data_IF_453478181874
#
_entry.id   IF_453478181874
#
_cell.length_a   1.000
_cell.length_b   1.000
_cell.length_c   1.000
_cell.angle_alpha   90.00
_cell.angle_beta   90.00
_cell.angle_gamma   90.00
#
_symmetry.space_group_name_H-M   'P 1'
#
loop_
_entity.id
_entity.type
_entity.pdbx_description
1 polymer ?
#
# COMPACT_ATOMS: atom_id res chain seq x y z
N UNK A 1 10.59 4.96 91.41
CA UNK A 1 11.88 4.96 90.95
C UNK A 1 11.64 5.32 89.27
N UNK A 2 11.74 6.32 88.43
CA UNK A 2 11.28 6.24 86.75
C UNK A 2 12.54 7.36 86.68
N UNK A 3 12.98 7.01 85.63
CA UNK A 3 14.03 7.57 85.38
C UNK A 3 13.45 8.16 83.83
N UNK A 4 13.04 9.20 83.79
CA UNK A 4 12.68 9.54 82.05
C UNK A 4 14.23 10.19 81.50
N UNK A 5 14.34 9.01 80.69
CA UNK A 5 15.74 9.65 79.54
C UNK A 5 14.93 10.78 78.56
N UNK A 6 15.26 11.72 78.90
CA UNK A 6 15.35 12.59 77.32
C UNK A 6 16.19 13.12 76.43
N UNK A 7 16.30 12.23 75.23
CA UNK A 7 16.75 12.02 74.17
C UNK A 7 16.75 13.71 73.51
N UNK A 8 17.94 14.48 73.51
CA UNK A 8 18.25 15.63 73.02
C UNK A 8 17.75 15.43 71.25
N UNK A 9 16.58 15.72 70.75
CA UNK A 9 15.64 15.78 69.43
C UNK A 9 16.62 17.10 68.77
N UNK A 10 18.44 16.78 68.20
CA UNK A 10 18.78 18.01 67.47
C UNK A 10 18.33 17.98 65.47
N UNK A 11 17.44 19.16 65.80
CA UNK A 11 16.64 19.50 64.63
C UNK A 11 18.26 19.81 63.57
N UNK A 12 19.12 18.81 62.70
CA UNK A 12 19.95 19.08 61.83
C UNK A 12 19.15 20.07 60.55
N UNK A 13 19.22 21.64 60.72
CA UNK A 13 19.07 22.51 60.30
C UNK A 13 19.40 22.05 58.08
N UNK A 14 17.99 21.09 57.76
CA UNK A 14 18.18 20.76 55.58
C UNK A 14 18.74 22.19 55.67
N UNK A 15 20.20 21.99 54.88
CA UNK A 15 20.31 23.44 54.25
C UNK A 15 19.38 23.79 52.72
N UNK A 16 19.63 25.27 52.85
CA UNK A 16 18.17 25.76 52.11
C UNK A 16 18.32 24.39 50.48
N UNK A 17 19.59 24.57 50.12
CA UNK A 17 20.07 23.34 48.72
C UNK A 17 18.86 22.37 48.87
N UNK A 18 18.90 21.32 49.79
CA UNK A 18 18.54 20.26 49.75
C UNK A 18 17.03 20.19 49.72
N UNK A 19 16.33 21.45 50.00
CA UNK A 19 15.20 21.41 50.41
C UNK A 19 14.67 21.79 49.31
N UNK A 20 15.13 22.93 48.11
CA UNK A 20 14.56 23.12 46.57
C UNK A 20 15.20 21.86 45.87
N UNK A 21 16.58 20.87 46.17
CA UNK A 21 16.45 19.57 44.88
C UNK A 21 15.43 18.95 45.70
N UNK A 22 15.14 18.69 46.99
CA UNK A 22 13.61 17.84 46.93
C UNK A 22 12.79 18.49 46.44
N UNK A 23 12.12 19.57 46.07
CA UNK A 23 11.12 20.05 45.76
C UNK A 23 11.17 20.05 44.57
N UNK A 24 12.64 20.36 43.39
CA UNK A 24 12.73 19.69 42.05
C UNK A 24 12.15 18.65 41.55
N UNK A 25 13.34 17.77 42.60
CA UNK A 25 12.87 16.13 42.26
C UNK A 25 11.48 15.52 42.32
N UNK A 26 10.12 16.64 43.62
CA UNK A 26 8.93 15.97 43.51
C UNK A 26 8.71 16.74 42.82
N UNK A 27 8.71 18.02 42.15
CA UNK A 27 7.79 18.47 40.49
C UNK A 27 8.37 17.82 39.56
N UNK A 28 9.50 16.80 39.50
CA UNK A 28 9.77 16.29 38.51
C UNK A 28 9.21 15.23 38.05
N UNK A 29 8.92 14.01 39.18
CA UNK A 29 8.12 13.23 39.73
C UNK A 29 6.44 13.37 39.63
N UNK A 30 6.43 14.76 39.99
CA UNK A 30 4.94 15.05 39.75
C UNK A 30 4.88 15.13 37.83
N UNK A 31 5.86 15.79 37.45
CA UNK A 31 5.88 16.17 35.79
C UNK A 31 6.03 14.52 35.45
N UNK A 32 6.53 13.85 35.60
CA UNK A 32 6.72 12.27 35.55
C UNK A 32 5.36 11.68 35.54
N UNK A 33 4.53 11.95 36.68
CA UNK A 33 3.41 11.15 36.91
C UNK A 33 2.38 11.46 36.26
N UNK A 34 2.09 12.99 35.93
CA UNK A 34 1.41 13.85 34.66
C UNK A 34 1.87 13.51 33.12
N UNK A 35 3.00 12.79 32.59
CA UNK A 35 2.91 13.16 31.69
C UNK A 35 1.73 11.36 31.44
N UNK A 36 0.90 12.08 31.00
CA UNK A 36 -0.60 11.15 30.51
C UNK A 36 -0.31 10.34 29.45
N UNK A 37 -0.39 9.24 29.94
CA UNK A 37 -0.35 7.99 29.13
C UNK A 37 -1.45 8.11 27.58
N UNK A 38 -0.71 8.09 26.42
CA UNK A 38 -1.45 8.63 25.63
C UNK A 38 -2.61 7.38 25.65
N UNK A 39 -3.88 7.90 25.82
CA UNK A 39 -5.22 7.82 26.38
C UNK A 39 -5.53 6.54 25.05
N UNK A 40 -5.91 5.06 25.61
CA UNK A 40 -6.93 4.23 24.51
C UNK A 40 -7.92 4.85 24.90
N UNK A 41 -9.28 5.07 24.04
CA UNK A 41 -10.52 5.44 23.75
C UNK A 41 -11.26 4.95 23.04
N UNK A 42 -12.04 3.74 23.31
CA UNK A 42 -13.12 2.57 23.21
C UNK A 42 -13.82 3.79 22.63
N UNK A 43 -14.82 3.21 20.97
CA UNK A 43 -15.60 3.75 19.97
C UNK A 43 -15.96 2.70 19.26
N UNK A 44 -17.79 2.86 19.48
CA UNK A 44 -18.73 2.86 18.50
C UNK A 44 -19.82 1.68 19.43
N UNK A 45 -19.44 0.21 19.39
CA UNK A 45 -19.90 -0.48 19.45
C UNK A 45 -20.13 -1.21 20.89
N UNK A 46 -21.24 -1.70 21.58
CA UNK A 46 -21.44 -2.39 22.69
C UNK A 46 -21.61 -1.25 23.86
N UNK A 47 -22.16 0.13 23.72
CA UNK A 47 -22.32 1.34 24.38
C UNK A 47 -21.06 1.96 24.14
N UNK A 48 -20.04 1.83 23.72
CA UNK A 48 -19.11 2.33 23.76
C UNK A 48 -18.82 3.76 23.04
N UNK A 49 -20.11 4.44 22.84
CA UNK A 49 -19.98 5.73 22.20
C UNK A 49 -20.33 5.81 20.55
N UNK A 50 -19.41 7.04 20.20
CA UNK A 50 -19.92 7.27 19.15
C UNK A 50 -18.14 7.59 18.56
N UNK A 51 -17.90 7.45 16.92
CA UNK A 51 -16.46 7.72 16.64
C UNK A 51 -16.39 9.35 16.68
N UNK A 52 -17.09 10.12 16.27
CA UNK A 52 -17.01 11.22 16.40
C UNK A 52 -16.80 12.22 17.84
N UNK A 53 -17.31 11.57 18.78
CA UNK A 53 -17.32 11.90 20.34
C UNK A 53 -15.60 11.72 20.47
N UNK A 54 -14.93 9.74 19.81
CA UNK A 54 -13.99 9.74 20.27
C UNK A 54 -13.19 10.60 19.47
N UNK A 55 -13.11 11.35 18.51
CA UNK A 55 -12.15 12.03 18.10
C UNK A 55 -12.01 13.54 18.69
N UNK A 56 -13.47 13.62 19.06
CA UNK A 56 -13.51 14.81 19.82
C UNK A 56 -12.86 14.88 21.18
N UNK A 57 -13.00 14.03 22.32
CA UNK A 57 -12.45 13.42 23.74
C UNK A 57 -10.81 13.44 23.48
N UNK A 58 -10.71 12.98 22.35
CA UNK A 58 -8.59 12.83 22.49
C UNK A 58 -8.46 14.05 22.83
N UNK A 59 -7.41 13.11 23.49
CA UNK A 59 -6.24 14.33 24.29
C UNK A 59 -5.52 15.16 22.91
N UNK A 60 -5.34 16.84 23.32
CA UNK A 60 -5.16 17.26 21.93
C UNK A 60 -3.25 17.63 22.26
N UNK A 61 -2.88 16.36 22.42
CA UNK A 61 -1.43 16.34 22.77
C UNK A 61 -0.54 16.48 21.65
N UNK A 62 0.76 17.09 21.49
CA UNK A 62 1.40 16.94 20.35
C UNK A 62 2.69 15.57 20.37
N UNK A 63 2.82 15.37 21.54
CA UNK A 63 3.85 14.16 21.84
C UNK A 63 3.55 12.78 21.66
N UNK A 64 2.17 12.77 22.29
CA UNK A 64 1.79 11.41 22.42
C UNK A 64 0.52 11.14 21.78
N UNK A 65 0.58 10.43 20.56
CA UNK A 65 -0.66 10.27 19.82
C UNK A 65 -1.66 9.13 20.82
N UNK A 66 -2.99 9.79 20.98
CA UNK A 66 -4.26 9.18 21.64
C UNK A 66 -4.38 7.70 20.70
N UNK A 67 -5.02 6.89 21.07
CA UNK A 67 -5.65 5.70 20.25
C UNK A 67 -6.71 5.60 20.82
N UNK A 68 -7.56 5.58 19.69
CA UNK A 68 -8.90 5.35 19.31
C UNK A 68 -9.07 3.89 18.63
N UNK A 69 -9.45 3.08 19.77
CA UNK A 69 -10.16 1.57 19.62
C UNK A 69 -11.49 1.85 19.20
N UNK A 70 -11.27 1.58 17.16
CA UNK A 70 -12.69 1.61 16.97
C UNK A 70 -13.17 0.12 16.85
N UNK A 71 -14.21 -0.20 17.90
CA UNK A 71 -14.94 -1.32 18.03
C UNK A 71 -16.19 -1.93 16.45
N UNK A 72 -15.93 -2.92 16.74
CA UNK A 72 -16.97 -3.95 15.71
C UNK A 72 -18.41 -3.91 16.08
N UNK A 73 -19.43 -3.99 15.27
CA UNK A 73 -19.84 -3.82 14.41
C UNK A 73 -19.93 -2.57 13.27
N UNK A 74 -20.01 -1.79 12.52
CA UNK A 74 -19.77 -0.57 11.49
C UNK A 74 -20.87 0.79 12.58
N UNK A 75 -20.03 1.67 12.10
CA UNK A 75 -20.40 3.14 12.64
C UNK A 75 -20.30 4.29 11.62
N UNK A 76 -21.11 4.96 11.71
CA UNK A 76 -21.27 6.61 11.12
C UNK A 76 -19.85 6.99 11.34
N UNK A 77 -19.01 8.19 10.55
CA UNK A 77 -18.03 9.11 11.06
C UNK A 77 -18.75 10.43 11.31
N UNK A 78 -19.90 10.38 10.72
CA UNK A 78 -20.70 11.70 10.47
C UNK A 78 -19.56 12.84 9.84
N UNK A 79 -18.62 12.25 8.74
CA UNK A 79 -17.84 13.47 7.78
C UNK A 79 -16.55 13.86 8.58
N UNK A 80 -16.49 13.21 10.10
CA UNK A 80 -15.52 13.87 11.16
C UNK A 80 -13.99 14.26 10.37
N UNK A 81 -13.62 15.90 10.11
CA UNK A 81 -12.16 15.97 10.23
C UNK A 81 -11.36 15.61 11.26
N UNK A 82 -10.21 14.69 10.97
CA UNK A 82 -9.27 14.36 11.88
C UNK A 82 -8.17 15.44 12.25
N UNK A 83 -7.92 16.39 13.11
CA UNK A 83 -7.32 17.38 13.09
C UNK A 83 -5.85 17.66 14.52
N UNK A 84 -6.01 16.09 14.83
CA UNK A 84 -5.48 16.16 15.77
C UNK A 84 -4.11 14.75 15.60
N UNK A 85 -3.56 14.38 16.32
CA UNK A 85 -2.52 13.33 16.04
C UNK A 85 -2.83 11.95 16.74
N UNK A 86 -3.15 11.23 16.11
CA UNK A 86 -4.05 9.91 16.42
C UNK A 86 -3.25 8.62 15.87
N UNK A 87 -3.78 7.74 16.97
CA UNK A 87 -3.79 6.13 16.04
C UNK A 87 -5.33 5.84 16.19
N UNK A 88 -5.60 5.45 14.69
CA UNK A 88 -6.94 5.12 14.49
C UNK A 88 -6.95 3.35 14.65
N UNK A 89 -6.99 2.65 15.20
CA UNK A 89 -6.82 1.33 15.78
C UNK A 89 -8.61 0.30 14.94
N UNK A 90 -8.94 -0.45 13.93
CA UNK A 90 -9.84 -1.33 14.03
C UNK A 90 -9.51 -2.49 14.44
N UNK A 91 -10.69 -3.60 14.08
CA UNK A 91 -10.59 -4.88 14.92
C UNK A 91 -10.75 -5.42 16.59
N UNK A 92 -11.15 -4.48 17.10
CA UNK A 92 -11.74 -4.10 18.47
C UNK A 92 -13.35 -4.62 18.30
N UNK A 93 -13.25 -5.87 19.59
CA UNK A 93 -14.54 -6.38 20.10
C UNK A 93 -15.07 -6.31 21.36
N UNK A 94 -16.31 -5.69 21.99
CA UNK A 94 -16.80 -5.09 23.17
C UNK A 94 -16.83 -6.47 23.85
N UNK A 95 -16.88 -6.79 24.99
CA UNK A 95 -17.33 -7.80 26.28
C UNK A 95 -18.78 -7.59 25.81
N UNK A 96 -19.05 -8.90 26.28
CA UNK A 96 -20.20 -9.14 26.06
C UNK A 96 -21.37 -8.34 26.92
N UNK A 97 -20.91 -7.62 27.94
CA UNK A 97 -21.51 -6.39 28.76
C UNK A 97 -21.10 -5.10 28.59
N UNK A 98 -20.69 -4.93 27.21
CA UNK A 98 -20.47 -3.73 26.65
C UNK A 98 -19.63 -2.56 27.74
N UNK A 99 -19.04 -1.36 27.42
CA UNK A 99 -18.41 -0.48 27.74
C UNK A 99 -18.93 -0.02 29.02
N UNK A 100 -18.94 0.28 30.24
CA UNK A 100 -19.23 0.24 31.14
C UNK A 100 -19.56 2.66 31.06
N UNK A 101 -19.30 3.40 29.68
CA UNK A 101 -19.75 4.12 29.35
C UNK A 101 -19.14 4.66 28.11
N UNK A 102 -20.09 5.44 27.62
CA UNK A 102 -19.65 6.01 26.16
C UNK A 102 -18.11 7.18 26.36
N UNK A 103 -17.45 5.85 25.02
CA UNK A 103 -15.82 6.62 25.14
C UNK A 103 -14.87 6.59 26.18
N UNK A 104 -15.14 5.51 26.74
CA UNK A 104 -14.50 4.66 28.10
C UNK A 104 -12.77 5.29 27.71
N UNK A 105 -11.81 5.99 28.79
CA UNK A 105 -10.46 5.72 28.65
C UNK A 105 -10.04 4.70 29.13
N UNK A 106 -8.94 4.46 28.53
CA UNK A 106 -8.22 2.78 28.95
C UNK A 106 -6.60 3.22 29.04
N UNK A 107 -5.68 2.92 29.78
CA UNK A 107 -4.31 3.18 30.14
C UNK A 107 -3.56 2.41 29.18
N UNK A 108 -3.92 1.45 28.19
CA UNK A 108 -2.74 0.83 27.71
C UNK A 108 -3.98 -0.60 26.98
N UNK A 109 -3.62 -0.88 26.04
CA UNK A 109 -3.68 -2.14 25.55
C UNK A 109 -4.23 -3.09 26.37
N UNK A 110 -2.98 -3.52 27.61
CA UNK A 110 -3.60 -4.59 28.59
C UNK A 110 -4.41 -4.38 29.64
N UNK A 111 -5.00 -2.81 30.02
CA UNK A 111 -5.98 -2.41 30.55
C UNK A 111 -7.39 -2.75 29.77
N UNK A 112 -7.39 -2.49 28.29
CA UNK A 112 -7.93 -2.26 27.53
C UNK A 112 -9.19 -4.23 27.52
N UNK A 113 -7.66 -5.28 27.34
CA UNK A 113 -7.76 -6.70 27.26
C UNK A 113 -8.62 -7.27 28.48
N UNK A 114 -7.84 -6.52 29.88
CA UNK A 114 -8.39 -6.92 30.96
C UNK A 114 -9.36 -6.73 31.20
N UNK A 115 -10.51 -5.78 30.86
CA UNK A 115 -11.49 -5.47 31.11
C UNK A 115 -12.76 -6.46 30.20
N UNK A 116 -11.57 -7.05 29.21
CA UNK A 116 -12.47 -7.96 28.68
C UNK A 116 -12.80 -7.92 27.26
N UNK A 117 -12.36 -7.08 26.36
CA UNK A 117 -12.41 -7.21 25.01
C UNK A 117 -11.23 -7.86 24.19
N UNK A 118 -11.60 -7.85 23.07
CA UNK A 118 -10.92 -8.97 21.88
C UNK A 118 -9.98 -7.88 20.62
N UNK A 119 -9.08 -8.53 20.90
CA UNK A 119 -8.55 -7.91 19.55
C UNK A 119 -8.25 -9.21 18.08
N UNK A 120 -8.76 -8.67 17.18
CA UNK A 120 -9.48 -9.18 15.76
C UNK A 120 -8.92 -9.11 14.69
N UNK A 121 -7.78 -8.02 14.37
CA UNK A 121 -6.64 -7.70 12.96
C UNK A 121 -6.30 -8.66 13.21
N UNK A 122 -5.63 -8.74 11.96
CA UNK A 122 -6.32 -8.22 10.52
C UNK A 122 -7.04 -8.80 10.16
N UNK A 123 -7.89 -10.10 10.74
CA UNK A 123 -8.40 -11.12 10.50
C UNK A 123 -9.94 -10.14 9.85
N UNK A 124 -10.78 -9.98 11.11
CA UNK A 124 -11.70 -8.82 11.32
C UNK A 124 -11.58 -7.77 11.58
N UNK A 125 -12.27 -6.55 10.84
CA UNK A 125 -11.45 -5.00 10.85
C UNK A 125 -12.93 -4.44 11.10
N UNK A 126 -12.83 -3.30 11.92
CA UNK A 126 -14.08 -2.52 11.82
C UNK A 126 -14.47 -1.65 10.63
N UNK A 127 -15.49 -1.44 10.65
CA UNK A 127 -16.19 -0.91 9.21
C UNK A 127 -16.97 1.07 10.22
N UNK A 128 -16.18 2.03 9.10
CA UNK A 128 -16.49 3.14 9.03
C UNK A 128 -17.16 3.46 8.05
N UNK A 129 -18.14 4.36 8.32
CA UNK A 129 -18.96 4.63 6.99
C UNK A 129 -19.59 5.60 6.96
N UNK A 130 -19.96 6.57 5.80
CA UNK A 130 -20.77 7.70 5.35
C UNK A 130 -21.34 8.10 4.13
N UNK A 131 -22.30 8.46 4.10
CA UNK A 131 -23.55 8.92 2.68
C UNK A 131 -23.14 10.34 1.98
N UNK A 132 -22.55 11.18 3.07
CA UNK A 132 -22.49 12.55 2.62
C UNK A 132 -21.88 13.41 2.05
N UNK A 133 -20.36 12.10 2.04
CA UNK A 133 -18.90 12.87 2.46
C UNK A 133 -17.93 11.80 2.44
N UNK A 134 -16.45 12.24 2.27
CA UNK A 134 -15.17 11.13 2.22
C UNK A 134 -15.83 10.71 3.80
N UNK A 135 -15.69 9.49 4.14
CA UNK A 135 -15.89 9.14 5.24
C UNK A 135 -14.70 8.98 6.27
N UNK A 136 -13.78 9.70 6.09
CA UNK A 136 -12.85 10.55 7.23
C UNK A 136 -11.88 11.28 5.78
N UNK A 137 -11.94 12.74 6.73
CA UNK A 137 -11.08 13.49 6.31
C UNK A 137 -10.04 14.05 7.23
N UNK A 138 -8.80 14.23 6.43
CA UNK A 138 -7.61 14.62 7.21
C UNK A 138 -7.71 16.14 6.80
N UNK A 139 -7.51 16.75 8.25
CA UNK A 139 -7.09 17.82 8.03
C UNK A 139 -5.64 18.02 8.16
N UNK A 140 -5.13 19.44 7.46
CA UNK A 140 -3.91 20.33 7.71
C UNK A 140 -3.21 20.16 8.99
N UNK A 141 -3.95 20.68 9.65
CA UNK A 141 -3.35 20.26 11.16
C UNK A 141 -2.84 19.23 11.95
N UNK A 142 -2.74 17.99 11.37
CA UNK A 142 -2.49 16.72 11.76
C UNK A 142 -1.05 16.94 11.15
N UNK A 143 -0.06 16.38 12.75
CA UNK A 143 1.09 15.96 12.31
C UNK A 143 1.24 14.68 12.47
N UNK A 144 0.70 13.69 12.76
CA UNK A 144 0.90 12.36 12.83
C UNK A 144 -0.28 11.46 13.19
N UNK A 145 -0.67 10.97 11.96
CA UNK A 145 -2.04 10.09 12.32
C UNK A 145 -1.26 8.73 11.69
N UNK A 146 -1.80 7.77 12.01
CA UNK A 146 -1.90 6.26 12.12
C UNK A 146 -3.50 5.65 11.52
N UNK A 147 -3.84 5.08 10.75
CA UNK A 147 -5.36 4.34 10.07
C UNK A 147 -5.30 3.37 10.36
N UNK A 148 -5.28 2.21 11.12
CA UNK A 148 -5.22 0.75 11.21
C UNK A 148 -6.35 -0.02 10.78
N UNK A 149 -6.20 -1.20 10.17
CA UNK A 149 -7.17 -2.24 10.30
C UNK A 149 -8.66 -1.96 10.22
N UNK A 150 -9.02 -1.19 9.25
CA UNK A 150 -10.31 -0.49 8.98
C UNK A 150 -10.89 -0.64 7.37
N UNK A 151 -12.20 -1.05 8.00
CA UNK A 151 -12.69 -1.28 5.93
C UNK A 151 -13.53 0.36 6.27
N UNK A 152 -13.49 0.99 5.21
CA UNK A 152 -13.92 2.04 5.05
C UNK A 152 -14.80 1.78 3.63
N UNK A 153 -16.55 2.07 4.28
CA UNK A 153 -17.61 2.56 3.26
C UNK A 153 -17.95 3.82 2.83
N UNK A 154 -17.93 3.98 1.86
CA UNK A 154 -18.75 4.98 1.39
C UNK A 154 -20.28 4.38 0.74
N UNK A 155 -21.39 5.11 1.69
CA UNK A 155 -22.91 4.25 1.50
C UNK A 155 -24.09 5.14 0.41
N UNK A 156 -23.19 6.38 0.06
CA UNK A 156 -24.07 7.60 -1.19
C UNK A 156 -23.55 7.92 -2.62
N UNK A 157 -23.57 8.42 -3.23
CA UNK A 157 -22.65 8.71 -4.84
C UNK A 157 -22.63 10.16 -4.64
N UNK A 158 -22.52 10.95 -3.45
CA UNK A 158 -22.84 12.46 -3.55
C UNK A 158 -21.77 13.31 -3.68
N UNK A 159 -20.60 12.56 -3.23
CA UNK A 159 -18.71 13.16 -2.43
C UNK A 159 -18.42 13.38 -3.76
N UNK A 160 -17.71 15.02 -4.10
CA UNK A 160 -16.72 15.15 -5.12
C UNK A 160 -15.72 14.18 -5.39
N UNK A 161 -14.97 14.40 -4.34
CA UNK A 161 -13.54 13.49 -4.45
C UNK A 161 -13.38 12.48 -3.14
N UNK A 162 -12.34 12.22 -2.95
CA UNK A 162 -11.78 11.18 -1.88
C UNK A 162 -13.18 10.32 -1.28
N UNK A 163 -13.73 9.11 -1.89
CA UNK A 163 -15.02 9.12 -1.42
C UNK A 163 -15.18 8.01 0.11
N UNK A 164 -13.63 7.18 0.50
CA UNK A 164 -13.29 6.36 1.57
C UNK A 164 -12.31 7.62 2.02
N UNK A 165 -11.50 8.41 1.76
CA UNK A 165 -10.40 8.98 2.59
C UNK A 165 -10.05 10.08 1.77
N UNK A 166 -10.07 11.23 2.14
CA UNK A 166 -9.88 12.82 1.87
C UNK A 166 -8.97 13.84 2.53
N UNK A 167 -8.06 14.68 2.22
CA UNK A 167 -7.16 15.41 2.89
C UNK A 167 -5.99 15.80 2.28
N UNK A 168 -5.61 16.61 3.25
CA UNK A 168 -4.29 17.66 2.99
C UNK A 168 -2.87 17.13 4.25
N UNK A 169 -2.20 17.06 3.73
CA UNK A 169 -0.68 16.64 4.18
C UNK A 169 0.14 17.53 3.97
N UNK A 170 0.88 18.49 5.39
CA UNK A 170 1.63 19.57 5.31
C UNK A 170 2.56 20.01 6.41
N UNK A 171 3.45 20.40 5.98
CA UNK A 171 4.22 20.99 7.39
C UNK A 171 5.10 19.89 7.76
N UNK A 172 5.49 19.04 7.16
CA UNK A 172 6.18 17.78 7.85
C UNK A 172 5.70 16.70 8.26
N UNK A 173 4.31 16.84 8.33
CA UNK A 173 3.05 15.96 8.41
C UNK A 173 3.33 14.32 8.21
N UNK A 174 3.58 13.55 9.00
CA UNK A 174 3.51 12.23 8.61
C UNK A 174 1.86 10.98 8.78
N UNK A 175 1.56 10.94 7.52
CA UNK A 175 0.53 9.96 7.70
C UNK A 175 0.97 8.22 6.76
N UNK A 176 0.08 7.58 7.82
CA UNK A 176 0.42 5.96 7.91
C UNK A 176 -1.49 5.68 7.55
N UNK A 177 -1.30 5.02 6.65
CA UNK A 177 -2.54 4.57 6.36
C UNK A 177 -2.00 2.64 5.73
N UNK A 178 -2.75 1.80 6.79
CA UNK A 178 -2.38 0.61 7.25
C UNK A 178 -3.19 -0.54 7.22
N UNK A 179 -3.37 -1.57 6.44
CA UNK A 179 -4.22 -2.76 6.23
C UNK A 179 -5.31 -2.37 6.32
N UNK A 180 -5.62 -1.33 5.19
CA UNK A 180 -7.56 -0.72 5.59
C UNK A 180 -8.30 -1.53 4.01
N UNK A 181 -9.34 -1.88 4.13
CA UNK A 181 -10.20 -1.86 2.88
C UNK A 181 -11.05 -0.70 2.24
N UNK A 182 -10.68 -0.10 1.31
CA UNK A 182 -11.89 0.72 0.24
C UNK A 182 -12.63 0.50 -0.75
N UNK A 183 -13.57 0.45 -0.45
CA UNK A 183 -14.35 -0.58 -1.94
C UNK A 183 -15.97 0.25 -2.21
N UNK A 184 -16.28 0.09 -3.00
CA UNK A 184 -17.48 0.38 -3.30
C UNK A 184 -17.96 1.90 -3.58
N UNK A 185 -17.08 2.82 -3.56
CA UNK A 185 -17.12 4.06 -3.20
C UNK A 185 -17.35 4.58 -4.81
N UNK A 186 -18.21 5.25 -4.71
CA UNK A 186 -18.56 6.84 -6.49
C UNK A 186 -18.48 8.19 -5.87
N UNK A 187 -17.54 8.49 -6.46
CA UNK A 187 -17.21 9.67 -6.58
C UNK A 187 -17.39 10.66 -8.01
N UNK A 188 -18.29 11.75 -8.26
CA UNK A 188 -18.43 12.25 -9.25
C UNK A 188 -17.13 12.58 -10.19
N UNK A 189 -15.92 13.44 -9.23
CA UNK A 189 -14.73 13.95 -9.68
C UNK A 189 -13.52 12.75 -9.16
N UNK A 190 -12.84 12.86 -8.30
CA UNK A 190 -11.27 12.75 -8.51
C UNK A 190 -10.67 11.44 -7.44
N UNK A 191 -10.74 10.40 -7.29
CA UNK A 191 -10.30 9.61 -6.02
C UNK A 191 -10.88 8.78 -5.61
N UNK A 192 -11.59 7.93 -6.25
CA UNK A 192 -12.77 7.29 -5.94
C UNK A 192 -13.22 6.79 -4.63
N UNK A 193 -12.06 5.92 -4.20
CA UNK A 193 -11.85 5.26 -2.75
C UNK A 193 -11.25 6.56 -2.05
N UNK A 194 -9.76 7.12 -2.68
CA UNK A 194 -8.87 7.86 -1.71
C UNK A 194 -8.33 9.20 -2.56
N UNK A 195 -8.48 10.37 -2.01
CA UNK A 195 -7.81 11.67 -2.50
C UNK A 195 -6.99 11.90 -2.12
N UNK A 196 -5.54 12.46 -1.60
CA UNK A 196 -4.95 12.82 -0.91
C UNK A 196 -4.04 14.32 -1.59
N UNK A 197 -3.53 15.12 -0.80
CA UNK A 197 -2.56 16.29 -1.56
C UNK A 197 -1.15 15.95 -0.39
N UNK A 198 -0.25 15.81 -0.82
CA UNK A 198 0.83 15.56 0.33
C UNK A 198 2.19 16.45 -0.61
N UNK A 199 2.15 17.57 0.75
CA UNK A 199 3.52 19.03 0.61
C UNK A 199 3.96 19.18 1.89
N UNK A 200 4.62 20.49 1.87
CA UNK A 200 5.51 20.84 2.63
C UNK A 200 6.70 20.04 3.42
N UNK A 201 7.32 18.91 2.45
CA UNK A 201 7.96 18.19 2.58
C UNK A 201 7.91 16.86 3.56
N UNK A 202 6.03 16.20 3.72
CA UNK A 202 5.68 15.46 4.32
C UNK A 202 5.25 14.25 3.41
N UNK A 203 4.86 12.72 4.61
CA UNK A 203 5.31 12.03 4.51
C UNK A 203 3.70 10.93 4.37
N UNK A 204 3.09 10.52 3.01
CA UNK A 204 2.28 9.50 3.48
C UNK A 204 2.78 7.93 3.07
N UNK A 205 2.51 6.83 4.24
CA UNK A 205 2.85 5.64 3.70
C UNK A 205 1.27 5.01 3.50
N UNK A 206 1.30 4.21 2.57
CA UNK A 206 -0.28 2.81 2.10
C UNK A 206 0.66 1.73 2.28
N UNK A 207 0.51 0.97 3.42
CA UNK A 207 0.67 -0.71 3.07
C UNK A 207 -0.13 -1.33 3.36
N UNK A 208 -0.34 -2.58 2.88
CA UNK A 208 -0.94 -3.73 2.59
C UNK A 208 -2.30 -3.45 2.42
N UNK A 209 -3.18 -2.55 2.19
CA UNK A 209 -4.29 -1.90 1.67
C UNK A 209 -4.85 -2.68 0.64
N UNK A 210 -6.34 -2.62 0.29
CA UNK A 210 -7.14 -3.42 -0.86
C UNK A 210 -8.19 -1.97 -1.04
N UNK A 211 -7.91 -1.70 -2.70
CA UNK A 211 -8.44 -0.92 -3.20
C UNK A 211 -9.59 -0.82 -4.04
N UNK A 212 -11.01 -1.84 -3.90
CA UNK A 212 -11.50 -2.66 -4.64
C UNK A 212 -12.94 -1.58 -5.17
N UNK A 213 -13.05 -2.06 -6.61
CA UNK A 213 -14.77 -1.21 -7.37
C UNK A 213 -14.73 -0.06 -6.93
N UNK A 214 -14.06 0.71 -6.96
CA UNK A 214 -14.05 2.30 -7.03
C UNK A 214 -14.17 3.19 -8.10
N UNK A 215 -14.93 4.09 -7.90
CA UNK A 215 -15.19 4.60 -9.05
C UNK A 215 -15.23 6.49 -9.11
N UNK A 216 -14.58 6.87 -10.06
CA UNK A 216 -14.53 8.37 -10.81
C UNK A 216 -14.96 8.96 -11.45
N UNK A 217 -16.79 9.21 -11.37
CA UNK A 217 -17.29 9.64 -12.91
C UNK A 217 -17.34 10.16 -13.82
N UNK A 218 -16.44 11.40 -13.31
CA UNK A 218 -15.79 11.96 -14.37
C UNK A 218 -14.05 12.66 -14.73
N UNK A 219 -13.65 12.03 -13.39
CA UNK A 219 -12.26 12.62 -13.25
C UNK A 219 -11.28 11.25 -13.69
N UNK A 220 -10.39 11.53 -12.34
CA UNK A 220 -8.98 10.76 -12.81
C UNK A 220 -9.04 9.58 -11.32
N UNK A 221 -8.18 8.33 -11.28
CA UNK A 221 -8.08 8.13 -9.67
C UNK A 221 -9.26 7.17 -9.19
N UNK A 222 -9.34 6.04 -9.94
CA UNK A 222 -10.78 5.34 -10.13
C UNK A 222 -10.67 4.88 -8.87
N UNK A 223 -9.15 4.09 -8.15
CA UNK A 223 -9.09 3.77 -6.66
C UNK A 223 -8.56 4.79 -5.86
N UNK A 224 -7.62 5.46 -6.37
CA UNK A 224 -7.23 6.69 -5.71
C UNK A 224 -6.32 7.71 -6.47
N UNK A 225 -6.40 9.29 -6.45
CA UNK A 225 -6.05 9.93 -6.71
C UNK A 225 -4.79 10.02 -5.80
N UNK A 226 -3.71 10.78 -5.83
CA UNK A 226 -2.77 11.18 -4.73
C UNK A 226 -1.77 12.60 -5.90
N UNK A 227 -1.46 13.66 -4.93
CA UNK A 227 -0.84 14.81 -5.69
C UNK A 227 0.28 14.84 -4.53
N UNK A 228 1.09 15.00 -5.13
CA UNK A 228 2.59 15.16 -4.23
C UNK A 228 3.65 16.50 -4.83
N UNK A 229 4.02 17.31 -3.36
CA UNK A 229 4.43 18.63 -4.39
C UNK A 229 6.19 18.30 -3.38
N UNK A 230 6.58 19.29 -3.95
CA UNK A 230 7.89 19.88 -3.04
C UNK A 230 8.95 18.79 -3.21
N UNK A 231 9.21 18.37 -2.00
CA UNK A 231 9.95 17.34 -1.25
C UNK A 231 9.04 16.23 -0.77
N UNK A 232 8.53 16.10 -0.43
CA UNK A 232 7.50 15.29 0.21
C UNK A 232 7.40 13.62 -0.45
N UNK A 233 7.36 12.62 0.03
CA UNK A 233 7.14 11.45 -0.32
C UNK A 233 6.18 10.40 0.02
N UNK A 234 5.52 9.89 -1.19
CA UNK A 234 4.83 8.99 -0.98
C UNK A 234 5.01 7.35 -1.55
N UNK A 235 4.79 6.70 -0.48
CA UNK A 235 5.32 5.32 -0.60
C UNK A 235 4.02 4.25 0.07
N UNK A 236 3.84 3.35 -1.80
CA UNK A 236 2.52 2.26 -1.36
C UNK A 236 3.60 1.49 -1.52
N UNK A 237 3.28 -0.02 -0.98
CA UNK A 237 3.66 -0.84 -0.40
C UNK A 237 2.70 -2.25 -0.32
N UNK A 238 2.48 -2.88 -0.84
CA UNK A 238 1.61 -4.79 -1.42
C UNK A 238 0.10 -4.18 -0.95
N UNK A 239 -0.03 -3.14 -1.63
CA UNK A 239 -1.91 -2.85 -1.79
C UNK A 239 -1.81 -3.59 -2.80
N UNK A 240 -3.30 -3.66 -2.68
CA UNK A 240 -4.14 -4.21 -4.05
C UNK A 240 -5.13 -3.38 -4.46
N UNK A 241 -4.83 -3.33 -5.90
CA UNK A 241 -5.72 -2.13 -6.16
C UNK A 241 -6.69 -3.37 -7.26
N UNK A 242 -7.87 -3.29 -7.61
CA UNK A 242 -8.50 -4.42 -8.10
C UNK A 242 -9.94 -3.53 -8.63
N UNK A 243 -10.58 -3.94 -9.90
CA UNK A 243 -11.78 -3.35 -10.24
C UNK A 243 -12.18 -2.33 -10.36
N UNK A 244 -11.47 -1.10 -10.58
CA UNK A 244 -11.66 0.29 -9.95
C UNK A 244 -11.68 1.07 -11.36
N UNK A 245 -12.45 2.19 -11.56
CA UNK A 245 -12.77 2.96 -13.04
C UNK A 245 -12.74 4.25 -12.49
N UNK A 246 -11.89 4.83 -13.25
CA UNK A 246 -11.95 6.44 -13.81
C UNK A 246 -12.33 6.86 -15.25
N UNK A 247 -13.04 8.02 -15.03
CA UNK A 247 -13.16 8.42 -16.48
C UNK A 247 -12.36 8.93 -17.60
N UNK A 248 -10.92 9.56 -17.19
CA UNK A 248 -10.19 9.87 -17.63
C UNK A 248 -8.74 9.04 -17.36
N UNK A 249 -8.29 9.46 -16.36
CA UNK A 249 -7.15 8.42 -15.95
C UNK A 249 -7.08 7.52 -14.60
N UNK A 250 -6.02 6.88 -14.79
CA UNK A 250 -5.76 6.03 -13.66
C UNK A 250 -6.48 5.22 -13.13
N UNK A 251 -7.12 4.03 -14.16
CA UNK A 251 -8.74 3.23 -13.68
C UNK A 251 -8.17 2.84 -11.98
N UNK A 252 -7.08 2.54 -11.48
CA UNK A 252 -6.43 1.76 -10.47
C UNK A 252 -6.30 3.12 -9.33
N UNK A 253 -4.92 4.16 -9.89
CA UNK A 253 -4.74 5.18 -8.75
C UNK A 253 -4.64 6.25 -10.45
N UNK A 254 -4.16 7.16 -9.81
CA UNK A 254 -4.07 8.51 -10.46
C UNK A 254 -2.98 8.88 -9.63
N UNK A 255 -1.18 9.43 -10.11
CA UNK A 255 -0.53 10.45 -9.00
C UNK A 255 0.23 11.54 -9.70
N UNK A 256 -0.43 12.56 -9.46
CA UNK A 256 0.56 13.83 -10.03
C UNK A 256 1.38 14.45 -9.24
N UNK A 257 2.78 14.98 -9.60
CA UNK A 257 3.85 14.96 -9.33
C UNK A 257 4.10 16.22 -9.39
N UNK A 258 4.53 17.29 -8.67
CA UNK A 258 4.97 18.82 -8.77
C UNK A 258 6.22 18.80 -8.10
N UNK A 259 6.77 17.54 -8.22
CA UNK A 259 8.38 17.05 -7.11
C UNK A 259 8.18 16.67 -6.31
N UNK A 260 9.05 16.13 -5.46
CA UNK A 260 8.99 14.93 -4.27
C UNK A 260 9.84 13.60 -4.47
N UNK A 261 9.31 12.05 -4.38
CA UNK A 261 9.25 10.90 -4.07
C UNK A 261 8.09 9.85 -4.18
N UNK A 262 7.90 9.04 -5.32
CA UNK A 262 6.77 8.27 -4.96
C UNK A 262 7.96 7.03 -5.23
N UNK A 263 7.17 5.64 -4.47
CA UNK A 263 8.01 4.58 -4.04
C UNK A 263 6.98 3.66 -4.00
N UNK A 264 6.50 2.57 -5.12
CA UNK A 264 5.53 1.83 -5.15
C UNK A 264 6.25 0.45 -5.17
N UNK A 265 6.18 -0.62 -4.23
CA UNK A 265 6.78 -2.03 -3.98
C UNK A 265 6.07 -2.90 -3.89
N UNK A 266 6.08 -3.82 -4.54
CA UNK A 266 5.64 -4.95 -4.59
C UNK A 266 3.91 -5.14 -3.81
N UNK A 267 3.52 -4.51 -4.96
CA UNK A 267 1.79 -4.03 -5.21
C UNK A 267 1.20 -4.53 -6.58
N UNK A 268 -0.38 -4.83 -6.42
CA UNK A 268 -1.02 -5.51 -7.32
C UNK A 268 -2.09 -4.85 -8.02
N UNK A 269 -1.61 -4.50 -9.09
CA UNK A 269 -3.36 -3.93 -9.53
C UNK A 269 -3.98 -4.41 -11.02
N UNK A 270 -4.83 -4.93 -10.66
CA UNK A 270 -5.83 -5.85 -11.98
C UNK A 270 -7.12 -5.53 -11.83
N UNK A 271 -7.38 -6.16 -13.39
CA UNK A 271 -8.51 -5.21 -13.96
C UNK A 271 -9.79 -4.05 -14.14
N UNK A 272 -8.26 -3.19 -13.38
CA UNK A 272 -8.93 -1.79 -13.53
C UNK A 272 -9.17 -0.90 -15.04
N UNK A 273 -10.21 0.39 -15.00
CA UNK A 273 -10.31 0.96 -16.14
C UNK A 273 -10.19 2.22 -16.43
N UNK A 274 -9.81 2.82 -17.31
CA UNK A 274 -9.64 4.34 -17.54
C UNK A 274 -9.46 4.68 -18.79
N UNK A 275 -9.79 6.14 -19.83
CA UNK A 275 -9.08 6.37 -20.87
C UNK A 275 -7.50 6.27 -21.05
N UNK A 276 -7.06 6.41 -19.80
CA UNK A 276 -5.78 6.73 -19.89
C UNK A 276 -5.04 6.11 -18.76
N UNK A 277 -3.69 5.18 -18.57
CA UNK A 277 -3.74 4.70 -17.33
C UNK A 277 -4.28 3.67 -16.86
N UNK A 278 -5.02 2.62 -17.59
CA UNK A 278 -5.86 1.52 -16.80
C UNK A 278 -5.54 1.50 -15.58
N UNK A 279 -4.50 0.27 -14.97
CA UNK A 279 -3.81 0.61 -13.83
C UNK A 279 -3.43 1.10 -12.91
N UNK A 280 -2.63 2.12 -13.27
CA UNK A 280 -2.01 3.30 -12.59
C UNK A 280 -1.66 4.24 -13.81
N UNK A 281 -2.09 6.22 -13.47
CA UNK A 281 -1.60 7.15 -14.51
C UNK A 281 -0.49 7.48 -13.21
N UNK A 282 0.49 8.05 -13.79
CA UNK A 282 1.42 9.06 -13.16
C UNK A 282 1.87 9.79 -14.06
N UNK A 283 1.58 11.57 -13.75
CA UNK A 283 1.78 12.89 -14.22
C UNK A 283 2.69 13.77 -13.52
N UNK A 284 3.67 14.15 -14.25
CA UNK A 284 4.78 15.22 -14.14
C UNK A 284 3.99 16.67 -14.23
N UNK A 285 3.61 17.31 -13.63
CA UNK A 285 3.27 19.18 -13.72
C UNK A 285 3.95 19.96 -12.95
N UNK A 286 4.84 20.70 -13.61
CA UNK A 286 5.66 21.82 -13.43
C UNK A 286 7.28 21.20 -13.79
N UNK A 287 8.21 21.89 -12.66
CA UNK A 287 9.38 21.95 -13.23
C UNK A 287 10.27 21.95 -12.07
N UNK A 288 9.97 21.00 -11.27
CA UNK A 288 10.39 20.92 -10.01
C UNK A 288 11.16 19.55 -10.14
N UNK A 289 12.08 18.77 -9.98
CA UNK A 289 12.21 17.01 -10.02
C UNK A 289 11.14 16.10 -8.74
N UNK A 290 10.86 15.77 -9.83
CA UNK A 290 10.07 14.51 -8.53
C UNK A 290 11.19 13.14 -9.08
N UNK A 291 11.09 12.23 -8.65
CA UNK A 291 11.69 10.69 -8.74
C UNK A 291 10.68 9.58 -8.35
N UNK A 292 10.42 8.77 -9.74
CA UNK A 292 9.23 7.76 -9.47
C UNK A 292 10.03 6.13 -9.22
N UNK A 293 9.74 5.63 -8.34
CA UNK A 293 10.22 3.99 -8.01
C UNK A 293 9.39 3.34 -8.02
N UNK A 294 9.16 2.11 -8.87
CA UNK A 294 8.49 1.50 -9.43
C UNK A 294 9.34 -0.20 -9.09
N UNK A 295 9.22 -0.80 -7.62
CA UNK A 295 10.00 -2.00 -8.19
C UNK A 295 8.86 -2.92 -7.18
N UNK A 296 9.28 -4.07 -8.45
CA UNK A 296 8.40 -6.00 -8.28
C UNK A 296 6.92 -5.89 -7.97
N UNK A 297 6.63 -4.86 -9.06
CA UNK A 297 4.53 -4.61 -9.19
C UNK A 297 4.38 -5.38 -10.27
N UNK A 298 3.29 -6.05 -10.01
CA UNK A 298 2.85 -6.71 -11.01
C UNK A 298 1.29 -5.86 -11.12
N UNK A 299 1.10 -6.15 -12.56
CA UNK A 299 -0.12 -5.03 -13.19
C UNK A 299 -0.82 -5.94 -14.19
N UNK A 300 -1.97 -6.05 -14.16
CA UNK A 300 -2.59 -7.60 -14.83
C UNK A 300 -3.44 -6.65 -15.53
N UNK A 301 -3.91 -6.88 -17.09
CA UNK A 301 -5.37 -6.77 -17.54
C UNK A 301 -5.98 -5.32 -17.03
N UNK A 302 -6.17 -4.52 -18.16
CA UNK A 302 -7.45 -3.16 -18.83
C UNK A 302 -7.77 -3.59 -19.76
N UNK A 303 -8.98 -4.09 -19.95
CA UNK A 303 -10.06 -4.15 -20.71
C UNK A 303 -10.39 -3.22 -22.14
N UNK A 304 -9.87 -1.16 -21.59
CA UNK A 304 -10.11 -0.82 -22.76
C UNK A 304 -8.85 -0.34 -23.52
N UNK A 305 -9.59 -0.19 -25.00
CA UNK A 305 -8.29 0.31 -25.99
C UNK A 305 -7.94 1.79 -26.21
N UNK A 306 -6.41 1.78 -25.01
CA UNK A 306 -5.71 2.77 -25.44
C UNK A 306 -4.50 3.54 -24.19
N UNK A 307 -4.78 2.60 -22.69
CA UNK A 307 -4.18 2.73 -21.72
C UNK A 307 -3.32 0.92 -21.62
N UNK A 308 -2.10 1.38 -21.94
CA UNK A 308 -1.36 0.31 -21.23
C UNK A 308 -1.30 0.43 -19.44
N UNK A 309 -1.24 -1.28 -18.91
CA UNK A 309 -1.53 -0.91 -17.71
C UNK A 309 -0.74 0.28 -16.59
N UNK A 310 0.57 0.74 -16.77
CA UNK A 310 0.85 2.16 -16.01
C UNK A 310 1.10 3.11 -17.62
N UNK A 311 0.69 4.21 -16.94
CA UNK A 311 1.28 4.92 -18.36
C UNK A 311 1.82 6.33 -17.13
N UNK A 312 3.01 6.95 -17.75
CA UNK A 312 3.78 7.58 -16.81
C UNK A 312 4.24 8.94 -17.91
N UNK A 313 4.16 10.33 -17.77
CA UNK A 313 4.73 10.95 -18.02
C UNK A 313 6.10 11.95 -17.40
N UNK A 314 6.80 12.97 -18.26
CA UNK A 314 7.77 13.92 -17.51
C UNK A 314 8.44 13.75 -16.58
N UNK A 315 8.80 12.57 -15.69
CA UNK A 315 9.63 12.22 -14.59
C UNK A 315 10.79 10.64 -15.12
N UNK A 316 11.53 11.21 -14.23
CA UNK A 316 13.13 9.73 -14.48
C UNK A 316 12.34 8.83 -13.27
N UNK A 317 12.00 7.80 -14.36
CA UNK A 317 11.25 6.45 -13.53
C UNK A 317 12.41 5.87 -13.80
N UNK A 318 12.17 5.37 -12.41
CA UNK A 318 13.43 4.02 -12.04
C UNK A 318 12.09 2.83 -12.15
N UNK A 319 12.50 1.37 -12.58
CA UNK A 319 11.68 0.40 -12.68
C UNK A 319 12.34 -0.81 -12.85
N UNK A 320 12.16 -1.84 -11.71
CA UNK A 320 13.07 -2.68 -11.32
C UNK A 320 12.11 -3.77 -11.49
N UNK A 321 12.13 -5.10 -11.72
CA UNK A 321 11.77 -6.24 -11.31
C UNK A 321 10.38 -6.45 -11.11
N UNK A 322 9.71 -5.07 -11.82
CA UNK A 322 8.00 -4.95 -12.19
C UNK A 322 7.24 -6.12 -13.39
N UNK A 323 6.51 -6.69 -13.28
CA UNK A 323 5.79 -7.75 -14.01
C UNK A 323 4.37 -7.02 -14.80
N UNK A 324 3.92 -7.09 -16.22
CA UNK A 324 3.10 -6.33 -16.67
C UNK A 324 2.21 -7.67 -18.09
N UNK A 325 1.18 -7.79 -17.11
CA UNK A 325 0.78 -9.02 -17.98
C UNK A 325 -0.78 -8.26 -18.66
N UNK A 326 -0.63 -7.97 -19.91
CA UNK A 326 -1.37 -7.63 -20.76
C UNK A 326 -1.90 -8.89 -22.11
N UNK A 327 -3.24 -8.72 -21.85
CA UNK A 327 -3.75 -9.22 -23.13
C UNK A 327 -3.57 -8.34 -24.33
N UNK A 328 -2.91 -8.13 -25.53
CA UNK A 328 -2.19 -7.06 -26.32
C UNK A 328 -2.84 -6.36 -26.96
N UNK A 329 -2.75 -5.55 -27.52
CA UNK A 329 -2.88 -4.84 -28.75
C UNK A 329 -1.97 -3.45 -28.43
N UNK A 330 -0.91 -2.79 -29.44
CA UNK A 330 -0.02 -2.08 -28.97
C UNK A 330 0.09 -1.04 -28.83
N UNK A 331 0.84 0.34 -28.05
CA UNK A 331 0.68 1.81 -28.02
C UNK A 331 2.31 1.59 -27.53
N UNK A 332 3.59 2.29 -28.32
CA UNK A 332 4.59 2.20 -28.43
C UNK A 332 5.05 2.80 -27.03
N UNK A 333 5.74 1.75 -26.30
CA UNK A 333 6.86 2.34 -25.35
C UNK A 333 8.07 1.78 -26.28
N UNK A 334 8.97 2.85 -27.03
CA UNK A 334 10.26 2.66 -27.30
C UNK A 334 11.35 1.83 -27.04
N UNK A 335 11.61 0.87 -27.42
CA UNK A 335 12.91 -0.10 -27.25
C UNK A 335 13.46 -0.48 -25.72
N UNK A 336 12.32 -0.96 -25.70
CA UNK A 336 12.62 -2.36 -24.20
C UNK A 336 12.22 -3.41 -25.29
N UNK A 337 13.27 -4.86 -24.95
CA UNK A 337 13.17 -5.75 -25.46
C UNK A 337 12.15 -6.92 -24.82
N UNK A 338 11.20 -7.61 -25.30
CA UNK A 338 10.57 -8.71 -24.86
C UNK A 338 10.16 -9.59 -25.65
N UNK A 339 10.36 -10.63 -25.18
CA UNK A 339 9.73 -12.55 -25.47
C UNK A 339 8.37 -12.57 -24.96
N UNK A 340 7.25 -13.57 -25.73
CA UNK A 340 6.06 -13.70 -25.55
C UNK A 340 5.78 -15.03 -25.73
N UNK A 341 5.17 -15.90 -25.08
CA UNK A 341 4.32 -16.97 -25.83
C UNK A 341 3.46 -16.99 -25.69
N UNK A 342 2.62 -17.11 -27.30
CA UNK A 342 1.24 -16.74 -27.64
C UNK A 342 0.62 -17.73 -27.80
N UNK A 343 1.02 -19.03 -27.53
CA UNK A 343 0.56 -20.14 -27.84
C UNK A 343 0.99 -21.81 -27.79
N UNK A 344 0.41 -22.71 -27.06
CA UNK A 344 1.35 -23.74 -26.99
C UNK A 344 0.27 -25.03 -27.05
N UNK A 345 1.14 -25.44 -28.34
CA UNK A 345 0.06 -27.35 -28.69
C UNK A 345 1.05 -28.26 -28.73
N UNK A 346 0.23 -29.54 -28.49
CA UNK A 346 1.06 -30.30 -28.77
C UNK A 346 0.94 -31.76 -29.80
N UNK A 347 2.47 -31.45 -30.82
CA UNK A 347 2.27 -32.26 -31.60
C UNK A 347 2.97 -33.67 -31.40
N UNK A 348 2.12 -34.64 -30.86
CA UNK A 348 2.73 -35.73 -30.10
C UNK A 348 2.54 -35.74 -28.98
N UNK A 349 4.26 -36.06 -28.77
CA UNK A 349 4.67 -35.84 -27.44
C UNK A 349 5.76 -34.62 -27.17
N UNK A 350 5.79 -33.31 -28.55
CA UNK A 350 6.48 -32.72 -28.31
C UNK A 350 5.59 -31.08 -28.37
N UNK A 351 6.07 -30.35 -27.23
CA UNK A 351 5.14 -29.26 -27.62
C UNK A 351 6.26 -27.92 -28.38
N UNK A 352 4.76 -27.64 -29.32
CA UNK A 352 5.13 -26.96 -30.16
C UNK A 352 4.91 -25.21 -29.61
N UNK A 353 5.79 -24.23 -29.09
CA UNK A 353 5.32 -23.08 -28.56
C UNK A 353 5.52 -22.01 -29.25
N UNK A 354 4.56 -21.45 -29.98
CA UNK A 354 4.62 -20.39 -30.70
C UNK A 354 5.08 -19.02 -29.97
N UNK A 355 5.56 -18.50 -30.21
CA UNK A 355 6.37 -17.33 -29.86
C UNK A 355 6.50 -15.71 -30.48
N UNK A 356 6.99 -14.79 -29.84
CA UNK A 356 7.13 -13.34 -30.59
C UNK A 356 8.16 -13.42 -29.68
N UNK A 357 9.22 -12.20 -30.55
CA UNK A 357 10.31 -11.73 -29.44
C UNK A 357 10.03 -9.81 -30.32
N UNK A 358 10.70 -8.99 -29.67
CA UNK A 358 10.67 -7.81 -30.25
C UNK A 358 11.70 -7.09 -29.20
N UNK A 359 11.96 -5.78 -30.33
CA UNK A 359 13.68 -4.91 -29.53
C UNK A 359 14.32 -5.99 -30.00
N UNK A 360 14.35 -7.03 -30.16
CA UNK A 360 16.02 -7.74 -30.96
C UNK A 360 15.41 -8.85 -31.49
N UNK A 361 16.55 -9.33 -32.14
CA UNK A 361 16.10 -10.68 -32.84
C UNK A 361 17.43 -11.79 -31.96
N UNK A 362 16.37 -12.66 -31.67
CA UNK A 362 16.93 -13.60 -30.85
C UNK A 362 18.07 -14.47 -31.37
N UNK A 363 19.26 -14.16 -31.26
CA UNK A 363 20.68 -14.81 -31.37
C UNK A 363 21.45 -15.28 -30.25
N UNK A 364 22.37 -16.67 -30.53
CA UNK A 364 23.22 -16.85 -29.47
C UNK A 364 24.23 -16.96 -29.65
N UNK A 365 25.32 -15.68 -29.60
CA UNK A 365 26.37 -14.89 -30.08
C UNK A 365 26.55 -13.89 -29.10
N UNK A 366 28.09 -13.16 -28.69
CA UNK A 366 28.55 -12.31 -28.23
C UNK A 366 27.78 -10.85 -28.09
N UNK A 367 27.63 -10.36 -26.99
CA UNK A 367 26.55 -8.89 -27.07
C UNK A 367 25.45 -8.95 -28.07
N UNK A 368 25.03 -10.24 -27.54
CA UNK A 368 23.19 -10.64 -28.32
C UNK A 368 22.36 -11.38 -27.14
N UNK A 369 21.45 -11.04 -27.22
CA UNK A 369 20.33 -12.28 -26.64
C UNK A 369 19.89 -13.05 -27.39
N UNK A 370 19.34 -14.04 -26.63
CA UNK A 370 18.79 -15.33 -26.70
C UNK A 370 17.28 -15.13 -25.89
N UNK A 371 16.98 -16.52 -26.16
CA UNK A 371 15.53 -17.04 -25.21
C UNK A 371 15.86 -18.03 -23.85
N UNK A 372 15.35 -17.85 -22.75
CA UNK A 372 15.36 -19.06 -22.11
C UNK A 372 13.97 -19.61 -22.14
N UNK A 373 13.57 -20.74 -22.42
CA UNK A 373 12.30 -21.17 -21.72
C UNK A 373 12.36 -22.26 -20.95
N UNK A 374 11.07 -22.69 -20.04
CA UNK A 374 11.13 -23.45 -18.94
C UNK A 374 9.55 -23.50 -18.37
N UNK A 375 9.67 -24.05 -17.60
CA UNK A 375 8.37 -24.54 -16.81
C UNK A 375 8.42 -23.60 -15.57
N UNK A 376 7.03 -23.58 -15.06
CA UNK A 376 6.49 -22.91 -14.01
C UNK A 376 6.77 -23.26 -12.48
N UNK A 377 7.09 -24.39 -12.36
CA UNK A 377 8.11 -24.86 -11.49
C UNK A 377 9.47 -24.46 -11.17
N UNK A 378 10.15 -23.76 -12.45
CA UNK A 378 11.57 -23.38 -11.94
C UNK A 378 11.43 -21.45 -11.55
N UNK A 379 11.63 -21.06 -10.46
CA UNK A 379 11.63 -19.43 -9.99
C UNK A 379 11.85 -18.63 -11.48
N UNK A 380 11.34 -17.52 -11.97
CA UNK A 380 12.02 -16.78 -13.34
C UNK A 380 13.73 -15.65 -12.63
N UNK A 381 14.15 -16.49 -11.24
CA UNK A 381 15.24 -15.74 -10.71
C UNK A 381 16.51 -16.93 -10.88
N UNK A 382 15.74 -18.22 -11.18
CA UNK A 382 16.96 -19.51 -11.59
C UNK A 382 17.14 -20.39 -12.78
N UNK A 383 15.65 -19.19 -13.56
CA UNK A 383 15.85 -19.48 -15.47
C UNK A 383 16.88 -19.09 -16.00
N UNK A 384 18.39 -18.72 -15.58
CA UNK A 384 19.44 -18.42 -16.05
C UNK A 384 20.39 -18.44 -14.59
N UNK A 385 22.29 -18.04 -15.13
CA UNK A 385 22.45 -18.17 -14.42
C UNK A 385 22.04 -17.57 -12.85
N UNK A 386 22.55 -18.14 -11.80
CA UNK A 386 23.25 -18.98 -11.35
C UNK A 386 22.73 -20.43 -11.10
N UNK A 387 21.38 -20.75 -11.86
CA UNK A 387 20.73 -21.49 -11.91
C UNK A 387 21.22 -22.44 -12.85
N UNK A 388 21.33 -24.09 -12.65
CA UNK A 388 21.52 -25.16 -13.01
C UNK A 388 20.29 -25.20 -14.33
N UNK A 389 19.27 -25.03 -14.41
CA UNK A 389 18.10 -25.76 -14.82
C UNK A 389 16.93 -26.32 -13.88
N UNK A 390 15.93 -26.59 -14.31
CA UNK A 390 15.66 -27.00 -15.86
C UNK A 390 15.04 -26.14 -16.93
N UNK A 391 16.18 -25.07 -17.10
CA UNK A 391 15.72 -24.47 -18.30
C UNK A 391 16.16 -24.96 -19.52
N UNK A 392 16.24 -24.15 -20.64
CA UNK A 392 16.56 -24.67 -22.45
C UNK A 392 16.65 -23.13 -23.25
N UNK A 393 18.21 -23.23 -23.38
CA UNK A 393 17.85 -22.09 -24.51
C UNK A 393 17.66 -22.27 -26.04
N UNK A 394 17.55 -20.89 -26.11
CA UNK A 394 17.14 -20.30 -27.97
C UNK A 394 17.16 -19.85 -28.63
N UNK A 395 18.19 -19.30 -29.60
CA UNK A 395 17.83 -21.04 -30.57
C UNK A 395 19.42 -21.86 -29.88
N UNK A 396 19.48 -23.15 -30.19
CA UNK A 396 20.02 -24.15 -29.24
C UNK A 396 21.54 -24.09 -29.91
N UNK A 397 22.01 -22.88 -30.60
CA UNK A 397 23.52 -23.10 -31.52
C UNK A 397 23.94 -21.73 -31.86
N UNK A 398 25.09 -20.98 -31.86
CA UNK A 398 25.48 -19.78 -31.74
C UNK A 398 25.25 -19.98 -33.70
N UNK A 399 25.10 -18.13 -33.60
CA UNK A 399 24.64 -17.79 -34.87
C UNK A 399 23.24 -18.86 -35.81
N UNK A 400 22.57 -19.58 -35.33
CA UNK A 400 20.96 -20.58 -35.64
C UNK A 400 20.14 -18.90 -35.69
N UNK A 401 19.24 -19.45 -36.40
CA UNK A 401 17.92 -18.49 -36.18
C UNK A 401 16.93 -19.14 -35.08
N UNK A 402 16.48 -18.23 -34.42
CA UNK A 402 15.40 -18.63 -33.38
C UNK A 402 14.12 -18.50 -33.82
N UNK A 403 13.43 -19.03 -34.66
CA UNK A 403 12.31 -19.10 -35.30
C UNK A 403 10.98 -19.69 -34.41
N UNK A 404 9.55 -19.10 -34.32
CA UNK A 404 8.80 -19.69 -33.90
C UNK A 404 7.92 -20.96 -34.81
N UNK A 405 7.13 -22.13 -34.22
CA UNK A 405 7.80 -22.37 -32.89
C UNK A 405 8.55 -22.81 -32.39
N UNK A 406 8.70 -22.71 -30.98
CA UNK A 406 10.18 -23.45 -30.18
C UNK A 406 9.79 -24.71 -29.96
N UNK A 407 10.31 -25.95 -29.78
CA UNK A 407 9.87 -27.37 -30.53
C UNK A 407 10.84 -27.91 -29.23
N UNK A 408 11.50 -27.35 -28.46
CA UNK A 408 12.79 -27.58 -27.18
C UNK A 408 12.61 -28.31 -26.63
N UNK A 409 10.98 -28.88 -25.93
CA UNK A 409 10.79 -29.83 -24.70
C UNK A 409 9.34 -31.24 -25.19
N UNK A 410 9.54 -31.61 -24.46
CA UNK A 410 8.82 -33.14 -24.65
C UNK A 410 7.93 -33.26 -23.49
N UNK A 411 6.68 -33.82 -23.72
CA UNK A 411 5.80 -34.08 -22.47
C UNK A 411 6.03 -34.77 -21.25
N UNK A 412 7.07 -36.06 -21.86
CA UNK A 412 7.87 -36.65 -20.56
C UNK A 412 8.91 -35.79 -20.11
N UNK A 413 9.19 -34.59 -20.39
CA UNK A 413 9.71 -33.51 -19.23
C UNK A 413 9.24 -32.42 -18.63
N UNK A 414 8.25 -32.79 -18.72
CA UNK A 414 7.16 -31.72 -18.36
C UNK A 414 7.54 -32.35 -16.71
N UNK A 415 7.79 -31.23 -15.79
CA UNK A 415 8.06 -31.84 -14.03
C UNK A 415 6.62 -32.26 -13.65
N UNK A 416 6.17 -33.16 -12.34
CA UNK A 416 4.77 -33.06 -11.93
C UNK A 416 4.75 -31.91 -11.26
N UNK A 417 3.90 -31.56 -11.10
CA UNK A 417 2.80 -30.07 -11.33
C UNK A 417 3.00 -28.64 -11.74
N UNK A 418 3.88 -28.97 -13.31
CA UNK A 418 3.76 -27.56 -14.25
C UNK A 418 2.33 -27.25 -14.65
N UNK A 419 2.12 -26.70 -14.64
CA UNK A 419 0.95 -25.85 -15.17
C UNK A 419 1.02 -25.14 -16.70
N UNK A 420 2.26 -24.27 -16.71
CA UNK A 420 2.65 -23.24 -17.56
C UNK A 420 3.99 -23.64 -17.95
N UNK A 421 4.35 -22.77 -19.29
CA UNK A 421 5.63 -22.93 -20.19
C UNK A 421 6.19 -21.12 -19.98
N UNK A 422 7.07 -20.80 -19.27
CA UNK A 422 7.65 -19.51 -19.65
C UNK A 422 8.29 -19.34 -20.49
N UNK A 423 8.85 -17.82 -20.88
CA UNK A 423 10.27 -17.63 -21.52
C UNK A 423 10.67 -16.48 -20.99
N UNK A 424 12.17 -16.26 -20.90
CA UNK A 424 12.95 -15.04 -20.69
C UNK A 424 13.70 -15.05 -21.65
N UNK A 425 13.81 -13.28 -21.79
CA UNK A 425 15.15 -12.87 -22.78
C UNK A 425 16.65 -13.10 -21.60
N UNK A 426 17.42 -14.10 -22.25
CA UNK A 426 18.73 -13.99 -21.36
C UNK A 426 19.67 -13.43 -22.21
N UNK A 427 20.79 -12.76 -21.72
CA UNK A 427 22.24 -12.02 -22.45
C UNK A 427 23.12 -13.66 -22.59
N UNK A 428 24.06 -13.34 -23.33
CA UNK A 428 24.92 -14.03 -24.00
C UNK A 428 25.78 -15.11 -22.85
N UNK A 429 25.75 -14.36 -21.68
CA UNK A 429 26.43 -15.09 -19.89
C UNK A 429 25.36 -15.83 -19.74
N UNK A 430 24.21 -16.12 -19.89
CA UNK A 430 23.36 -17.03 -19.85
C UNK A 430 22.80 -16.08 -18.52
N UNK A 431 22.85 -15.02 -17.83
CA UNK A 431 21.87 -14.10 -17.11
C UNK A 431 20.70 -13.98 -17.36
N UNK A 432 19.80 -13.82 -17.01
CA UNK A 432 17.64 -13.21 -17.66
C UNK A 432 18.01 -12.14 -16.84
N UNK A 433 17.20 -11.47 -17.87
CA UNK A 433 16.51 -10.23 -17.73
C UNK A 433 14.73 -10.49 -17.46
N UNK A 434 14.94 -10.19 -15.84
CA UNK A 434 13.34 -9.96 -15.27
C UNK A 434 12.46 -9.81 -15.58
N UNK A 435 11.10 -10.05 -15.68
CA UNK A 435 10.43 -9.12 -16.38
C UNK A 435 10.14 -9.25 -17.64
N UNK A 436 11.14 -9.68 -18.52
CA UNK A 436 11.26 -9.51 -19.86
C UNK A 436 10.46 -10.44 -20.73
N UNK A 437 9.09 -11.41 -19.94
CA UNK A 437 8.85 -12.33 -20.78
C UNK A 437 7.36 -12.75 -20.06
N UNK A 438 6.45 -14.13 -20.31
CA UNK A 438 5.78 -14.43 -20.01
C UNK A 438 5.76 -16.12 -19.22
N UNK A 439 4.50 -16.45 -18.94
CA UNK A 439 3.65 -17.88 -18.73
C UNK A 439 3.16 -17.57 -19.46
N UNK A 440 2.89 -19.05 -20.15
CA UNK A 440 1.45 -19.59 -20.83
C UNK A 440 0.66 -20.88 -20.32
N UNK A 441 -0.46 -21.16 -20.26
CA UNK A 441 -1.35 -22.78 -20.02
C UNK A 441 -0.69 -24.18 -20.72
N UNK A 442 0.04 -24.89 -20.37
CA UNK A 442 0.16 -26.02 -21.11
C UNK A 442 -1.36 -26.41 -21.26
N UNK A 443 -1.38 -27.10 -22.88
CA UNK A 443 -2.58 -28.40 -23.03
C UNK A 443 -2.54 -29.62 -22.01
#
# INVERSE_FOLDING_TARGET
MFQHHTFPFRWRRMSLAVLVALAMLAVSLIALQLRAQAGFIASGAGGCGTFRQAILSAPNVLTDRAIIAQMIPAKTTDGIAISKNLIIQGGWMPPQTGCQQANEPFTDTTDLLARGFTFLAPVTRSILQYDLGPVLNIDPAVVSLTIQHIDVRQLGITTTRGGGISGVITDGAAVLLENLSIGGSRVVSDGGALRMEVRGGSRLVISGGLFLSNTATTGDGGGFEIWVYDTSEVVLRGVQVASNTAAASGGGGHIVMDGGTLSITGSHFANNQAGWGNALAIESVGSRPAVVRLNNNTFDGGTMAGGNGVQISGEPVQLEGNNFHHLFLPLALNNVPFARITGITLNGEVYEVAFEASGFTPQLAAGRQHLHFFFDTVPPSEAGVPGAGPWKIYPTSPGGPADSPYTGYTRSEKPPGATQMCVLIAEYDHSVRQGSGNCFDLP
#
